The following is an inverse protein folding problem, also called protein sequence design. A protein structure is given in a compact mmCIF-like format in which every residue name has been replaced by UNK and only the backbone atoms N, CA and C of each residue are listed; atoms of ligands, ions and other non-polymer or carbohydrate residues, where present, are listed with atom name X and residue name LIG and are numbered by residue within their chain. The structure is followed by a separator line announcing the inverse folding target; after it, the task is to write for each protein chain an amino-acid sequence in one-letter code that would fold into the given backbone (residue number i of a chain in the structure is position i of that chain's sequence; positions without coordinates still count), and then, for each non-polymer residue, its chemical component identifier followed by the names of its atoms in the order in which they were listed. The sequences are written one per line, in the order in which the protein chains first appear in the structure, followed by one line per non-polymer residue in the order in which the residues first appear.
data_IF_718321935418
#
_entry.id   IF_718321935418
#
_cell.length_a   1.000
_cell.length_b   1.000
_cell.length_c   1.000
_cell.angle_alpha   90.00
_cell.angle_beta   90.00
_cell.angle_gamma   90.00
#
_symmetry.space_group_name_H-M   'P 1'
#
loop_
_entity.id
_entity.type
_entity.pdbx_description
1 polymer ?
#
# COMPACT_ATOMS: atom_id res chain seq x y z
N UNK A 1 -11.99 -59.33 -44.45
CA UNK A 1 -12.12 -58.48 -44.18
C UNK A 1 -12.02 -58.15 -42.69
N UNK A 2 -11.67 -58.94 -41.72
CA UNK A 2 -11.13 -58.28 -39.98
C UNK A 2 -10.15 -57.22 -40.38
N UNK A 3 -8.69 -56.76 -40.97
CA UNK A 3 -8.09 -56.40 -40.72
C UNK A 3 -8.47 -55.22 -41.12
N UNK A 4 -8.98 -54.77 -41.82
CA UNK A 4 -9.02 -53.55 -42.67
C UNK A 4 -10.18 -53.02 -42.00
N UNK A 5 -10.91 -53.00 -41.06
CA UNK A 5 -11.64 -53.05 -40.18
C UNK A 5 -10.77 -52.42 -38.62
N UNK A 6 -10.24 -53.36 -38.56
CA UNK A 6 -9.32 -52.94 -37.29
C UNK A 6 -8.11 -51.46 -37.80
N UNK A 7 -7.64 -51.56 -38.47
CA UNK A 7 -6.77 -50.60 -39.09
C UNK A 7 -7.58 -49.39 -38.94
N UNK A 8 -8.74 -49.12 -39.96
CA UNK A 8 -9.62 -48.22 -39.25
C UNK A 8 -9.90 -47.92 -38.23
N UNK A 9 -10.39 -48.71 -37.59
CA UNK A 9 -10.66 -48.12 -36.00
C UNK A 9 -9.42 -47.83 -35.01
N UNK A 10 -8.00 -47.99 -35.29
CA UNK A 10 -7.16 -48.01 -34.97
C UNK A 10 -6.54 -45.82 -35.17
N UNK A 11 -6.89 -46.19 -36.79
CA UNK A 11 -6.51 -44.61 -37.29
C UNK A 11 -7.72 -44.10 -37.08
N UNK A 12 -9.09 -44.02 -36.65
CA UNK A 12 -9.83 -43.18 -35.81
C UNK A 12 -9.39 -42.95 -34.65
N UNK A 13 -8.65 -43.52 -33.44
CA UNK A 13 -8.13 -44.05 -32.48
C UNK A 13 -7.32 -42.74 -32.16
N UNK A 14 -6.39 -43.00 -33.27
CA UNK A 14 -5.17 -41.58 -32.77
C UNK A 14 -5.74 -40.67 -33.44
N UNK A 15 -6.38 -40.42 -34.01
CA UNK A 15 -7.03 -38.79 -34.54
C UNK A 15 -7.87 -38.40 -33.52
N UNK A 16 -8.94 -39.00 -32.82
CA UNK A 16 -9.15 -38.67 -31.40
C UNK A 16 -8.83 -38.64 -30.38
N UNK A 17 -7.48 -39.07 -29.91
CA UNK A 17 -6.86 -38.90 -29.38
C UNK A 17 -6.03 -37.55 -29.14
N UNK A 18 -5.53 -37.37 -30.17
CA UNK A 18 -4.67 -36.34 -31.28
C UNK A 18 -5.63 -34.66 -30.87
N UNK A 19 -6.61 -34.96 -31.38
CA UNK A 19 -8.07 -33.92 -31.20
C UNK A 19 -7.88 -33.52 -29.53
N UNK A 20 -8.01 -34.69 -28.35
CA UNK A 20 -8.55 -34.74 -27.28
C UNK A 20 -7.22 -34.01 -26.82
N UNK A 21 -6.15 -34.43 -27.00
CA UNK A 21 -4.74 -33.71 -26.46
C UNK A 21 -4.73 -32.27 -26.59
N UNK A 22 -5.18 -32.14 -28.14
CA UNK A 22 -4.90 -30.55 -28.36
C UNK A 22 -6.04 -29.37 -27.81
N UNK A 23 -7.20 -30.37 -27.58
CA UNK A 23 -8.12 -29.28 -26.69
C UNK A 23 -7.91 -29.28 -25.05
N UNK A 24 -7.23 -30.07 -24.77
CA UNK A 24 -6.63 -30.18 -22.99
C UNK A 24 -5.24 -29.14 -23.26
N UNK A 25 -4.46 -28.91 -23.71
CA UNK A 25 -3.38 -28.08 -24.47
C UNK A 25 -4.42 -26.55 -23.89
N UNK A 26 -5.51 -26.43 -24.82
CA UNK A 26 -5.46 -25.03 -25.56
C UNK A 26 -6.30 -24.66 -24.03
N UNK A 27 -7.11 -25.68 -23.31
CA UNK A 27 -7.47 -25.36 -21.97
C UNK A 27 -6.90 -25.11 -20.96
N UNK A 28 -5.80 -25.61 -20.76
CA UNK A 28 -4.74 -25.45 -19.67
C UNK A 28 -3.96 -24.07 -20.54
N UNK A 29 -3.59 -23.55 -21.56
CA UNK A 29 -3.08 -22.22 -21.89
C UNK A 29 -4.21 -21.50 -21.62
N UNK A 30 -5.59 -21.64 -21.89
CA UNK A 30 -6.34 -20.25 -21.03
C UNK A 30 -6.64 -20.44 -19.96
N UNK A 31 -6.50 -21.57 -19.36
CA UNK A 31 -6.74 -21.51 -17.74
C UNK A 31 -5.12 -20.93 -16.86
N UNK A 32 -3.92 -21.20 -17.74
CA UNK A 32 -3.05 -20.46 -16.69
C UNK A 32 -3.22 -18.59 -17.07
N UNK A 33 -3.82 -18.65 -18.32
CA UNK A 33 -3.59 -17.11 -19.20
C UNK A 33 -4.80 -16.16 -18.05
N UNK A 34 -6.01 -16.97 -17.38
CA UNK A 34 -6.80 -16.21 -16.60
C UNK A 34 -6.20 -16.33 -15.13
N UNK A 35 -5.40 -17.18 -14.70
CA UNK A 35 -4.83 -16.92 -13.63
C UNK A 35 -3.46 -15.50 -13.42
N UNK A 36 -3.08 -15.49 -14.67
CA UNK A 36 -1.93 -13.95 -14.70
C UNK A 36 -3.23 -13.33 -14.43
N UNK A 37 -4.23 -13.22 -15.28
CA UNK A 37 -5.42 -11.54 -14.87
C UNK A 37 -5.77 -11.53 -13.80
N UNK A 38 -6.09 -12.23 -12.89
CA UNK A 38 -6.48 -12.54 -11.30
C UNK A 38 -5.67 -12.03 -10.85
N UNK A 39 -4.32 -11.71 -10.99
CA UNK A 39 -3.23 -10.67 -10.37
C UNK A 39 -3.46 -9.30 -9.85
N UNK A 40 -4.19 -8.97 -10.62
CA UNK A 40 -4.21 -7.38 -10.72
C UNK A 40 -5.67 -6.66 -9.88
N UNK A 41 -5.48 -6.88 -8.16
CA UNK A 41 -6.28 -6.13 -7.75
C UNK A 41 -5.40 -5.58 -6.76
N UNK A 42 -4.88 -4.18 -7.22
CA UNK A 42 -4.37 -3.39 -6.04
C UNK A 42 -5.48 -2.61 -5.39
N UNK A 43 -5.49 -3.34 -4.10
CA UNK A 43 -6.27 -2.30 -3.19
C UNK A 43 -4.98 -1.06 -3.28
N UNK A 44 -6.41 0.32 -3.67
CA UNK A 44 -4.80 1.19 -3.07
C UNK A 44 -5.76 1.44 -1.71
N UNK A 45 -4.36 1.35 -1.08
CA UNK A 45 -4.49 1.66 0.60
C UNK A 45 -4.34 3.73 0.69
N UNK A 46 -5.36 3.70 0.49
CA UNK A 46 -5.98 5.29 0.71
C UNK A 46 -4.60 5.76 2.47
N UNK A 47 -3.70 6.08 2.29
CA UNK A 47 -2.69 6.90 3.35
C UNK A 47 -3.50 8.16 3.13
N UNK A 48 -4.33 8.49 2.51
CA UNK A 48 -4.82 10.24 2.83
C UNK A 48 -5.99 9.92 3.85
N UNK A 49 -5.59 11.24 4.54
CA UNK A 49 -6.14 10.61 6.12
C UNK A 49 -5.37 11.87 7.42
N UNK A 50 -6.16 12.03 8.07
CA UNK A 50 -5.75 12.69 9.43
C UNK A 50 -4.84 11.59 10.71
N UNK A 51 -3.47 12.20 10.88
CA UNK A 51 -2.70 11.14 11.81
C UNK A 51 -2.25 12.11 12.90
N UNK A 52 -2.48 11.27 14.01
CA UNK A 52 -2.48 12.62 15.51
C UNK A 52 -1.04 11.90 16.49
N UNK A 53 -0.16 12.54 16.79
CA UNK A 53 1.01 12.28 17.94
C UNK A 53 0.76 12.92 19.40
N UNK A 54 0.63 12.78 20.26
CA UNK A 54 1.13 13.43 21.74
C UNK A 54 2.45 12.97 21.98
N UNK A 55 3.27 14.29 22.47
CA UNK A 55 4.72 13.79 23.06
C UNK A 55 4.59 14.89 24.56
N UNK A 56 5.34 14.04 25.24
CA UNK A 56 5.41 14.83 26.50
C UNK A 56 6.48 14.76 26.81
N UNK A 57 7.70 15.62 27.63
CA UNK A 57 8.76 15.22 28.12
C UNK A 57 8.66 16.19 29.96
N UNK A 58 9.54 16.30 30.84
CA UNK A 58 9.74 17.36 31.35
C UNK A 58 9.56 18.63 31.38
N UNK A 59 9.92 18.81 30.59
CA UNK A 59 9.38 20.24 30.03
C UNK A 59 8.56 20.84 28.93
N UNK A 60 7.80 20.05 28.36
CA UNK A 60 6.61 20.22 27.37
C UNK A 60 6.25 19.18 27.42
N UNK A 61 4.83 19.76 26.34
CA UNK A 61 3.79 18.94 26.03
C UNK A 61 3.68 19.65 24.57
N UNK A 62 3.40 18.31 23.79
CA UNK A 62 3.49 18.19 22.50
C UNK A 62 1.78 17.72 21.67
N UNK A 63 1.55 18.45 20.93
CA UNK A 63 0.39 17.91 20.20
C UNK A 63 0.04 17.70 18.46
N UNK A 64 1.01 17.04 17.74
CA UNK A 64 1.20 16.99 16.50
C UNK A 64 0.61 16.31 15.40
N UNK A 65 -0.46 17.14 14.68
CA UNK A 65 -1.86 16.62 13.62
C UNK A 65 -0.97 16.71 12.44
N UNK A 66 -0.85 15.59 11.65
CA UNK A 66 -0.53 15.44 10.21
C UNK A 66 -2.25 15.37 9.35
N UNK A 67 -2.27 15.82 8.32
CA UNK A 67 -3.51 16.07 7.62
C UNK A 67 -2.41 15.31 6.38
N UNK A 68 -2.54 13.82 5.56
CA UNK A 68 -1.58 13.43 4.54
C UNK A 68 -3.42 14.00 3.26
N UNK A 69 -2.66 14.58 2.23
CA UNK A 69 -3.45 14.17 1.03
C UNK A 69 -2.70 13.44 -0.62
N UNK A 70 -3.62 12.92 -0.93
CA UNK A 70 -3.70 12.81 -2.33
C UNK A 70 -3.69 13.41 -3.23
N UNK A 71 -2.39 14.32 -3.95
CA UNK A 71 -2.41 14.77 -5.28
C UNK A 71 -2.46 14.25 -6.54
N UNK A 72 -1.45 13.45 -7.27
CA UNK A 72 -1.77 12.90 -8.38
C UNK A 72 -0.50 11.84 -8.26
N UNK A 73 -0.80 10.46 -9.02
CA UNK A 73 -0.44 9.66 -8.90
C UNK A 73 0.69 9.03 -7.90
N UNK A 74 1.92 8.96 -7.29
CA UNK A 74 2.59 8.69 -5.86
C UNK A 74 2.73 9.75 -5.15
N UNK A 75 2.46 10.88 -5.42
CA UNK A 75 2.58 12.29 -5.15
C UNK A 75 1.87 12.70 -3.69
N UNK A 76 2.04 12.99 -3.12
CA UNK A 76 1.30 13.94 -1.44
C UNK A 76 1.81 14.69 -1.21
N UNK A 77 0.70 15.61 -0.25
CA UNK A 77 1.02 16.66 0.22
C UNK A 77 0.95 16.16 1.78
N UNK A 78 1.47 16.37 2.43
CA UNK A 78 1.04 16.52 4.16
C UNK A 78 1.33 17.94 4.58
N UNK A 79 0.31 17.95 5.38
CA UNK A 79 0.22 19.57 6.19
C UNK A 79 -0.04 19.20 7.78
N UNK A 80 1.03 19.36 8.31
CA UNK A 80 1.47 19.09 9.19
C UNK A 80 1.27 20.69 10.41
N UNK A 81 0.78 20.58 11.57
CA UNK A 81 0.15 21.80 12.56
C UNK A 81 1.08 20.94 14.07
N UNK A 82 1.59 21.29 15.05
CA UNK A 82 1.64 21.17 15.98
C UNK A 82 1.87 22.11 16.88
N UNK A 83 0.95 21.96 17.73
CA UNK A 83 0.28 22.80 19.03
C UNK A 83 1.54 22.29 20.04
N UNK A 84 2.30 22.97 21.06
CA UNK A 84 2.75 22.84 22.37
C UNK A 84 2.70 23.74 23.33
N UNK A 85 3.47 23.07 24.64
CA UNK A 85 3.60 24.54 25.55
C UNK A 85 4.55 24.18 26.49
N UNK A 86 5.41 25.07 26.97
CA UNK A 86 6.82 24.07 27.86
C UNK A 86 6.26 24.85 29.09
N UNK A 87 6.22 23.66 29.94
CA UNK A 87 6.32 23.58 31.38
C UNK A 87 7.08 24.49 32.00
N UNK A 88 6.62 24.84 33.33
CA UNK A 88 7.29 25.70 34.52
C UNK A 88 8.33 24.66 35.28
N UNK A 89 8.83 25.37 36.21
CA UNK A 89 9.68 24.36 37.57
C UNK A 89 8.61 23.53 38.16
N UNK A 90 6.92 24.17 38.01
CA UNK A 90 6.04 23.33 38.62
C UNK A 90 5.37 23.00 37.95
N UNK A 91 5.99 22.62 36.79
CA UNK A 91 5.14 21.32 35.89
C UNK A 91 3.82 22.06 35.15
N UNK A 92 3.51 23.67 35.15
CA UNK A 92 2.57 23.95 35.06
C UNK A 92 2.73 24.52 33.43
N UNK A 93 1.90 24.23 32.47
CA UNK A 93 1.71 24.47 31.03
C UNK A 93 1.91 25.98 30.94
N UNK A 94 2.67 26.58 30.16
CA UNK A 94 2.75 27.60 29.95
C UNK A 94 1.40 28.13 28.49
N UNK A 95 2.13 29.37 27.87
CA UNK A 95 1.18 29.89 26.73
C UNK A 95 1.04 28.38 25.55
N UNK A 96 0.13 28.47 24.69
CA UNK A 96 0.40 27.38 23.32
C UNK A 96 1.20 27.92 22.59
N UNK A 97 1.95 27.47 22.18
CA UNK A 97 2.60 27.85 20.86
C UNK A 97 1.88 26.97 19.77
N UNK A 98 2.14 27.75 18.43
CA UNK A 98 1.66 26.55 17.21
C UNK A 98 2.60 27.16 15.79
N UNK A 99 3.10 25.81 15.21
CA UNK A 99 3.95 25.47 14.23
C UNK A 99 3.12 24.93 13.39
N UNK A 100 3.35 25.02 11.79
CA UNK A 100 2.86 24.82 10.92
C UNK A 100 3.85 24.54 9.57
N UNK A 101 4.10 23.19 9.04
CA UNK A 101 4.68 22.89 8.28
C UNK A 101 3.78 22.55 6.93
N UNK A 102 4.04 22.67 5.29
CA UNK A 102 3.86 21.51 4.45
C UNK A 102 5.41 20.44 3.73
N UNK A 103 4.57 19.33 3.61
CA UNK A 103 5.49 18.59 3.36
C UNK A 103 5.21 18.08 1.96
N UNK A 104 5.87 17.79 0.58
CA UNK A 104 5.54 17.17 -0.63
C UNK A 104 6.30 16.16 -0.18
N UNK A 105 5.66 14.88 -0.77
CA UNK A 105 6.41 13.26 -0.55
C UNK A 105 6.28 12.54 -1.52
N UNK A 106 6.75 11.38 -2.06
CA UNK A 106 6.70 10.58 -3.09
C UNK A 106 6.51 9.43 -2.64
N UNK A 107 5.28 8.31 -2.47
CA UNK A 107 4.98 6.97 -2.61
C UNK A 107 6.07 6.12 -3.45
N UNK A 108 6.93 4.99 -2.69
CA UNK A 108 7.20 4.15 -3.31
C UNK A 108 6.23 2.88 -2.64
N UNK A 109 6.16 1.99 -4.14
CA UNK A 109 5.04 0.60 -3.65
C UNK A 109 5.45 -0.70 -3.60
N UNK A 110 7.40 -0.08 -4.15
CA UNK A 110 7.79 -1.58 -4.15
C UNK A 110 8.54 -1.78 -2.49
N UNK A 111 8.75 -0.74 -1.87
CA UNK A 111 9.53 -0.56 -0.55
C UNK A 111 8.16 -0.27 0.01
N UNK A 112 7.07 0.17 -0.05
CA UNK A 112 6.44 0.69 0.84
C UNK A 112 6.56 1.91 1.99
N UNK A 113 7.58 2.78 1.10
CA UNK A 113 7.97 3.92 1.47
C UNK A 113 7.61 5.26 1.18
N UNK A 114 6.82 6.66 1.96
CA UNK A 114 6.78 7.16 1.29
C UNK A 114 8.22 8.21 1.89
N UNK A 115 8.71 9.24 0.49
CA UNK A 115 9.68 10.31 1.08
C UNK A 115 9.85 11.49 0.94
N UNK A 116 9.90 11.88 1.87
CA UNK A 116 9.53 13.79 1.96
C UNK A 116 10.96 14.58 0.93
N UNK A 117 10.22 15.09 0.34
CA UNK A 117 11.41 15.84 -0.35
C UNK A 117 12.47 17.10 -0.11
N UNK A 118 12.12 17.81 0.99
CA UNK A 118 12.50 18.53 1.68
C UNK A 118 13.85 18.27 2.44
N UNK A 119 13.55 17.42 3.10
CA UNK A 119 14.26 17.35 4.19
C UNK A 119 14.74 15.50 4.67
N UNK A 120 14.11 14.92 3.54
CA UNK A 120 14.56 13.24 3.51
C UNK A 120 13.73 12.83 4.14
N UNK A 121 12.71 12.89 4.87
CA UNK A 121 11.89 12.21 5.81
C UNK A 121 11.59 10.83 5.33
N UNK A 122 11.78 9.70 6.36
CA UNK A 122 11.39 7.98 5.58
C UNK A 122 9.86 8.40 6.77
N UNK A 123 8.70 8.04 5.79
CA UNK A 123 7.12 7.98 6.17
C UNK A 123 6.96 6.42 5.72
N UNK A 124 6.45 5.66 6.82
CA UNK A 124 5.75 4.60 6.29
C UNK A 124 4.70 4.04 7.36
N UNK A 125 3.73 3.45 6.55
CA UNK A 125 2.24 2.91 7.22
C UNK A 125 2.27 1.48 7.48
N UNK A 126 1.54 0.99 8.04
CA UNK A 126 1.19 0.08 8.93
C UNK A 126 0.43 -0.88 7.04
N UNK A 127 -0.50 -1.98 7.45
CA UNK A 127 -0.61 -2.67 6.22
C UNK A 127 -2.00 -1.64 5.91
N UNK A 128 -2.73 -1.31 7.16
CA UNK A 128 -4.24 -0.84 6.79
C UNK A 128 -4.16 0.51 7.15
N UNK A 129 -3.26 1.33 6.92
CA UNK A 129 -2.98 2.63 7.44
C UNK A 129 -3.60 3.30 8.28
N UNK A 130 -4.02 2.66 9.63
CA UNK A 130 -4.13 2.99 10.91
C UNK A 130 -2.94 4.16 11.38
N UNK A 131 -1.69 3.28 11.88
CA UNK A 131 -0.61 3.95 12.10
C UNK A 131 0.50 4.22 10.82
N UNK A 132 0.76 5.55 10.97
CA UNK A 132 2.05 6.10 10.23
C UNK A 132 2.95 6.37 11.39
N UNK A 133 4.20 5.95 10.67
CA UNK A 133 5.55 6.40 10.78
C UNK A 133 6.50 7.10 10.39
N UNK A 134 6.59 8.56 10.92
CA UNK A 134 7.52 9.43 10.38
C UNK A 134 9.07 9.19 11.28
N UNK A 135 10.22 8.65 10.59
CA UNK A 135 10.96 8.52 11.04
C UNK A 135 10.91 7.51 12.54
N UNK A 136 10.85 7.92 13.62
CA UNK A 136 10.83 7.29 14.81
C UNK A 136 9.55 7.37 15.74
N UNK A 137 8.70 8.82 14.99
CA UNK A 137 7.60 9.10 15.58
C UNK A 137 6.07 8.48 15.22
N UNK A 138 5.59 7.75 16.11
CA UNK A 138 4.24 7.13 15.68
C UNK A 138 3.19 8.02 15.61
N UNK A 139 2.22 8.28 14.89
CA UNK A 139 1.17 8.73 14.99
C UNK A 139 -0.31 7.69 14.65
N UNK A 140 -1.16 8.00 14.79
CA UNK A 140 -2.47 7.08 14.83
C UNK A 140 -3.38 7.86 14.11
N UNK A 141 -4.14 7.23 13.34
CA UNK A 141 -5.32 7.79 12.71
C UNK A 141 -6.56 8.12 13.57
N UNK A 142 -7.23 9.53 13.04
CA UNK A 142 -8.27 9.42 13.79
C UNK A 142 -9.78 9.02 13.22
N UNK A 143 -9.56 9.29 11.69
CA UNK A 143 -10.89 8.71 10.87
C UNK A 143 -10.41 7.97 9.99
#
# INVERSE_FOLDING_TARGET
MNNLKSMKDQQLNAVLLSWLAKLLFVGVVLALALIIFLQSCSKSNSFAGTYVNTAGSEFSIAHDTLVVEHVAAKVYLIHRSTGFQLLDEAGQPGKKQLETEEWTADYDADSGIMMERRRGKTISFNADATEMTVVRRKYRRIN
#
